data_IF_664985291931
#
_entry.id   IF_664985291931
#
_cell.length_a   1.000
_cell.length_b   1.000
_cell.length_c   1.000
_cell.angle_alpha   90.00
_cell.angle_beta   90.00
_cell.angle_gamma   90.00
#
_symmetry.space_group_name_H-M   'P 1'
#
loop_
_entity.id
_entity.type
_entity.pdbx_description
1 polymer ?
#
# COMPACT_ATOMS: atom_id res chain seq x y z
N UNK A 1 -8.97 14.43 12.69
CA UNK A 1 -10.12 15.19 12.28
C UNK A 1 -9.76 16.10 11.22
N UNK A 2 -9.15 17.50 11.58
CA UNK A 2 -8.33 18.29 10.68
C UNK A 2 -7.59 17.94 9.49
N UNK A 3 -7.20 16.56 9.36
CA UNK A 3 -6.42 15.98 8.23
C UNK A 3 -7.34 15.44 7.15
N UNK A 4 -8.25 14.74 7.71
CA UNK A 4 -9.72 13.90 7.17
C UNK A 4 -10.21 15.13 5.85
N UNK A 5 -10.23 15.82 6.90
CA UNK A 5 -11.31 17.06 5.75
C UNK A 5 -10.46 17.59 4.64
N UNK A 6 -9.02 18.19 4.89
CA UNK A 6 -8.24 18.01 3.90
C UNK A 6 -8.05 16.67 2.75
N UNK A 7 -8.24 15.83 3.10
CA UNK A 7 -7.48 14.71 2.23
C UNK A 7 -9.66 14.48 1.21
N UNK A 8 -10.58 14.52 1.92
CA UNK A 8 -11.87 14.34 1.63
C UNK A 8 -11.80 16.10 0.33
N UNK A 9 -11.70 17.06 0.91
CA UNK A 9 -11.64 18.42 -0.16
C UNK A 9 -10.31 17.77 -1.13
N UNK A 10 -9.22 17.60 -1.08
CA UNK A 10 -8.32 17.37 -2.22
C UNK A 10 -9.32 16.16 -3.52
N UNK A 11 -9.89 15.06 -2.51
CA UNK A 11 -10.27 14.13 -3.33
C UNK A 11 -11.36 15.00 -4.07
N UNK A 12 -12.00 15.81 -3.57
CA UNK A 12 -13.21 16.31 -4.64
C UNK A 12 -12.88 17.01 -5.39
N UNK A 13 -11.85 18.45 -5.14
CA UNK A 13 -10.77 18.72 -6.53
C UNK A 13 -10.41 18.09 -7.53
N UNK A 14 -10.07 16.92 -7.18
CA UNK A 14 -9.51 15.51 -7.93
C UNK A 14 -10.47 15.22 -8.81
N UNK A 15 -11.67 14.92 -8.44
CA UNK A 15 -12.75 14.62 -9.32
C UNK A 15 -13.55 15.63 -9.96
N UNK A 16 -13.61 16.96 -9.70
CA UNK A 16 -13.97 17.77 -10.47
C UNK A 16 -12.93 18.07 -12.38
N UNK A 17 -11.59 17.95 -11.45
CA UNK A 17 -10.71 18.24 -12.83
C UNK A 17 -10.51 17.04 -13.31
N UNK A 18 -10.58 15.80 -12.72
CA UNK A 18 -10.21 14.48 -13.64
C UNK A 18 -11.68 14.34 -14.55
N UNK A 19 -13.22 15.03 -13.80
CA UNK A 19 -13.99 15.16 -15.04
C UNK A 19 -13.82 15.86 -16.51
N UNK A 20 -13.71 17.53 -15.93
CA UNK A 20 -13.28 18.28 -17.16
C UNK A 20 -11.88 17.62 -18.09
N UNK A 21 -10.82 17.35 -17.39
CA UNK A 21 -9.87 16.71 -17.90
C UNK A 21 -9.56 15.26 -18.77
N UNK A 22 -10.46 14.27 -18.43
CA UNK A 22 -10.60 13.45 -19.32
C UNK A 22 -10.13 13.15 -20.47
N UNK A 23 -10.29 14.00 -21.39
CA UNK A 23 -10.13 13.97 -22.63
C UNK A 23 -8.34 14.09 -22.96
N UNK A 24 -7.41 14.15 -22.02
CA UNK A 24 -6.39 14.59 -22.03
C UNK A 24 -5.19 13.58 -20.76
N UNK A 25 -5.67 12.23 -21.40
CA UNK A 25 -5.03 11.58 -20.16
C UNK A 25 -3.81 11.50 -19.53
N UNK A 26 -2.73 11.80 -20.49
CA UNK A 26 -1.38 12.29 -19.76
C UNK A 26 -0.88 13.20 -18.88
N UNK A 27 -1.40 14.04 -19.52
CA UNK A 27 -1.64 15.69 -18.62
C UNK A 27 -2.47 15.02 -17.14
N UNK A 28 -3.70 14.69 -16.99
CA UNK A 28 -4.23 14.36 -15.95
C UNK A 28 -3.27 13.55 -14.68
N UNK A 29 -2.89 12.46 -15.65
CA UNK A 29 -2.34 11.24 -14.76
C UNK A 29 -1.03 11.95 -14.23
N UNK A 30 0.04 12.85 -14.51
CA UNK A 30 1.45 13.82 -14.36
C UNK A 30 0.65 14.79 -13.32
N UNK A 31 -0.74 15.39 -13.58
CA UNK A 31 -1.08 16.36 -12.38
C UNK A 31 -1.97 15.85 -11.26
N UNK A 32 -2.84 14.56 -11.39
CA UNK A 32 -3.19 14.16 -10.11
C UNK A 32 -2.10 13.38 -9.41
N UNK A 33 -1.45 12.80 -9.88
CA UNK A 33 -0.42 12.47 -8.95
C UNK A 33 0.73 13.13 -8.30
N UNK A 34 0.59 14.67 -9.23
CA UNK A 34 1.90 15.45 -8.48
C UNK A 34 0.87 16.15 -7.37
N UNK A 35 -0.22 16.32 -7.53
CA UNK A 35 -1.62 17.00 -6.64
C UNK A 35 -1.33 16.23 -5.29
N UNK A 36 -1.57 14.83 -5.38
CA UNK A 36 -1.64 13.67 -4.47
C UNK A 36 0.44 13.36 -4.11
N UNK A 37 0.70 13.52 -4.95
CA UNK A 37 2.20 13.53 -4.16
C UNK A 37 2.31 14.82 -3.45
N UNK A 38 2.10 16.31 -3.35
CA UNK A 38 2.60 17.12 -2.54
C UNK A 38 1.70 17.03 -1.35
N UNK A 39 0.24 16.84 -1.69
CA UNK A 39 -0.61 16.45 -0.27
C UNK A 39 -0.70 15.54 0.79
N UNK A 40 0.18 14.07 -0.27
CA UNK A 40 0.32 13.30 0.85
C UNK A 40 2.02 13.31 1.38
N UNK A 41 2.37 13.33 0.18
CA UNK A 41 4.04 13.16 0.53
C UNK A 41 4.86 13.87 1.12
N UNK A 42 4.33 15.21 1.26
CA UNK A 42 5.13 16.41 2.13
C UNK A 42 4.08 16.81 3.33
N UNK A 43 3.73 15.79 3.99
CA UNK A 43 2.80 15.72 5.43
C UNK A 43 3.98 15.74 6.57
N UNK A 44 3.73 15.91 7.37
CA UNK A 44 4.60 16.56 9.16
C UNK A 44 4.16 15.83 9.99
N UNK A 45 4.48 14.61 10.05
CA UNK A 45 4.10 13.64 11.36
C UNK A 45 2.71 12.96 11.53
N UNK A 46 1.88 13.07 10.24
CA UNK A 46 0.94 12.53 9.66
C UNK A 46 1.16 10.58 9.48
N UNK A 47 0.26 10.07 9.96
CA UNK A 47 0.68 8.18 9.38
C UNK A 47 1.33 7.54 10.18
N UNK A 48 1.30 6.43 11.09
CA UNK A 48 1.74 5.69 12.02
C UNK A 48 2.86 5.22 11.49
N UNK A 49 3.67 5.05 10.64
CA UNK A 49 4.72 4.59 10.40
C UNK A 49 5.84 5.91 9.47
N UNK A 50 5.00 7.11 10.40
CA UNK A 50 5.93 8.13 9.49
C UNK A 50 7.30 8.29 10.18
N UNK A 51 7.40 7.89 11.43
CA UNK A 51 8.34 8.63 12.50
C UNK A 51 9.40 7.08 11.98
N UNK A 52 8.81 5.68 12.29
CA UNK A 52 9.29 5.24 11.77
C UNK A 52 10.32 5.32 10.56
N UNK A 53 9.53 5.66 9.56
CA UNK A 53 10.15 5.98 7.88
C UNK A 53 11.08 7.28 7.90
N UNK A 54 10.98 8.54 8.92
CA UNK A 54 11.80 9.37 9.32
C UNK A 54 13.48 8.32 10.07
N UNK A 55 13.13 7.66 11.17
CA UNK A 55 14.30 6.91 12.14
C UNK A 55 15.17 5.81 11.08
N UNK A 56 14.11 5.66 9.73
CA UNK A 56 15.11 4.69 8.69
C UNK A 56 15.77 5.70 7.65
N UNK A 57 15.14 6.83 7.33
CA UNK A 57 16.14 7.69 6.52
C UNK A 57 17.07 8.25 6.89
N UNK A 58 17.05 8.28 8.73
CA UNK A 58 18.39 8.84 8.95
C UNK A 58 19.75 7.69 9.57
N UNK A 59 18.83 6.85 9.72
CA UNK A 59 19.94 5.21 10.29
C UNK A 59 20.26 5.04 8.68
N UNK A 60 19.93 5.09 7.54
CA UNK A 60 20.67 5.06 6.68
C UNK A 60 22.01 5.84 5.91
N UNK A 61 21.31 7.26 6.47
CA UNK A 61 22.55 8.35 6.32
C UNK A 61 24.00 8.14 7.13
N UNK A 62 23.56 7.14 8.09
CA UNK A 62 24.65 7.24 9.70
C UNK A 62 24.92 5.39 9.08
N UNK A 63 24.93 4.61 7.85
CA UNK A 63 25.30 3.53 7.52
C UNK A 63 24.90 2.44 9.18
N UNK A 64 23.71 2.65 9.37
CA UNK A 64 23.19 2.00 10.72
C UNK A 64 22.06 1.45 10.42
N UNK A 65 21.36 0.60 9.24
CA UNK A 65 20.47 0.54 8.94
C UNK A 65 20.23 -0.99 9.04
N UNK A 66 19.38 -2.00 8.91
CA UNK A 66 18.96 -3.10 8.74
C UNK A 66 18.62 -3.51 7.17
N UNK A 67 18.08 -4.30 6.96
CA UNK A 67 17.31 -4.99 5.67
C UNK A 67 15.85 -4.45 4.87
N UNK A 68 16.43 -3.28 4.24
CA UNK A 68 15.77 -2.35 3.87
C UNK A 68 15.56 -2.40 2.29
N UNK A 69 14.64 -2.09 1.11
CA UNK A 69 14.96 -2.26 0.32
C UNK A 69 15.30 -1.57 -0.56
N UNK A 70 16.66 -1.40 -1.33
CA UNK A 70 17.09 -0.86 -2.10
C UNK A 70 16.92 0.47 -2.66
N UNK A 71 15.45 0.76 -3.47
CA UNK A 71 14.87 1.80 -3.71
C UNK A 71 14.79 2.85 -2.54
N UNK A 72 14.49 2.53 -1.29
CA UNK A 72 14.18 3.19 0.01
C UNK A 72 16.01 4.02 0.05
N UNK A 73 16.98 2.66 0.15
CA UNK A 73 18.57 2.86 0.58
C UNK A 73 18.86 4.03 -0.59
N UNK A 74 18.85 3.93 -2.36
CA UNK A 74 19.30 4.59 -2.93
C UNK A 74 18.35 6.43 -2.95
N UNK A 75 17.15 6.11 -2.91
CA UNK A 75 17.02 7.49 -2.48
C UNK A 75 17.35 7.90 -1.45
N UNK A 76 16.80 7.63 0.11
CA UNK A 76 17.80 8.17 0.80
C UNK A 76 18.83 8.90 0.86
N UNK A 77 19.98 8.19 0.31
CA UNK A 77 21.02 8.62 -0.11
C UNK A 77 21.28 10.09 -0.62
N UNK A 78 20.23 9.78 -1.88
CA UNK A 78 20.82 10.94 -2.84
C UNK A 78 19.85 11.98 -2.04
N UNK A 79 19.13 12.19 -1.28
CA UNK A 79 17.91 13.16 -0.80
C UNK A 79 18.91 13.27 0.39
N UNK A 80 19.75 12.91 1.38
CA UNK A 80 20.38 13.24 2.64
C UNK A 80 20.63 14.35 2.71
N UNK A 81 21.75 14.95 1.44
CA UNK A 81 22.05 16.09 1.23
C UNK A 81 21.18 17.62 1.91
N UNK A 82 19.75 17.32 1.32
CA UNK A 82 18.82 17.85 1.52
C UNK A 82 17.83 18.26 2.90
N UNK A 83 18.04 19.87 2.98
CA UNK A 83 17.14 20.10 4.46
C UNK A 83 15.68 19.31 4.64
N UNK A 84 15.43 19.24 3.63
CA UNK A 84 13.94 18.21 3.43
C UNK A 84 13.98 17.54 3.02
N UNK A 85 15.08 16.47 2.85
CA UNK A 85 15.25 15.08 2.23
C UNK A 85 14.22 14.25 2.65
N UNK A 86 13.98 13.80 3.79
CA UNK A 86 12.72 12.74 4.25
C UNK A 86 11.23 13.44 3.37
N UNK A 87 11.15 14.58 3.38
CA UNK A 87 9.62 14.67 2.46
C UNK A 87 9.98 14.57 1.38
N UNK A 88 11.04 15.22 0.84
CA UNK A 88 11.18 14.79 -0.84
C UNK A 88 10.95 13.23 -1.18
N UNK A 89 11.72 12.61 -0.22
CA UNK A 89 11.77 10.90 -0.59
C UNK A 89 10.42 10.29 -0.41
N UNK A 90 9.26 10.95 0.91
CA UNK A 90 8.06 10.37 0.95
C UNK A 90 6.66 11.16 -0.55
N UNK A 91 7.19 12.01 -1.15
CA UNK A 91 6.47 12.74 -1.90
C UNK A 91 7.16 11.93 -3.26
N UNK A 92 8.25 11.32 -3.62
CA UNK A 92 8.38 10.73 -4.51
C UNK A 92 8.20 9.49 -4.49
N UNK A 93 7.72 8.44 -3.27
CA UNK A 93 6.92 7.49 -3.46
C UNK A 93 5.96 7.62 -3.98
N UNK A 94 5.03 8.96 -2.87
CA UNK A 94 3.68 8.82 -3.32
C UNK A 94 3.17 9.07 -4.47
N UNK A 95 4.26 9.80 -5.37
CA UNK A 95 3.72 10.40 -6.94
C UNK A 95 3.97 8.75 -7.71
N UNK A 96 5.21 8.53 -7.52
CA UNK A 96 5.45 6.89 -8.21
C UNK A 96 4.36 6.07 -8.08
N UNK A 97 3.72 5.99 -6.78
CA UNK A 97 2.36 5.02 -6.13
C UNK A 97 1.22 5.43 -7.12
N UNK A 98 0.62 7.37 -6.83
CA UNK A 98 -0.34 7.13 -7.53
C UNK A 98 -0.11 7.62 -9.32
N UNK A 99 0.93 8.00 -9.62
CA UNK A 99 1.01 7.35 -10.78
C UNK A 99 0.97 6.03 -11.39
N UNK A 100 1.73 5.10 -11.03
CA UNK A 100 1.35 3.47 -11.63
C UNK A 100 -0.06 3.41 -11.18
N UNK A 101 -0.63 3.61 -10.28
CA UNK A 101 -1.85 3.40 -10.03
C UNK A 101 -2.57 4.18 -11.02
N UNK A 102 -2.56 5.07 -11.63
CA UNK A 102 -3.23 5.95 -12.72
C UNK A 102 -2.63 4.84 -14.04
N UNK A 103 -1.69 4.64 -13.80
CA UNK A 103 -1.08 4.11 -15.41
C UNK A 103 -1.53 2.67 -15.52
N UNK A 104 -2.50 1.79 -14.20
CA UNK A 104 -2.92 0.65 -14.21
C UNK A 104 -4.52 0.52 -15.09
N UNK A 105 -4.69 2.04 -14.19
CA UNK A 105 -5.90 1.95 -14.69
C UNK A 105 -6.44 2.44 -15.59
N UNK A 106 -5.94 2.78 -16.58
CA UNK A 106 -5.49 4.04 -17.88
C UNK A 106 -6.63 2.83 -18.95
N UNK A 107 -6.40 1.65 -18.92
CA UNK A 107 -7.02 1.08 -20.12
C UNK A 107 -8.61 1.11 -20.10
N UNK A 108 -9.46 1.54 -18.74
CA UNK A 108 -10.35 1.19 -18.10
C UNK A 108 -11.06 2.56 -18.24
N UNK A 109 -10.37 3.36 -18.78
CA UNK A 109 -11.35 4.84 -19.12
C UNK A 109 -11.91 5.50 -17.83
N UNK A 110 -11.68 5.21 -16.33
CA UNK A 110 -12.16 5.51 -15.29
C UNK A 110 -11.91 6.70 -14.74
N UNK A 111 -11.23 7.47 -15.47
CA UNK A 111 -10.24 8.99 -14.96
C UNK A 111 -11.05 9.60 -13.43
N UNK A 112 -12.10 9.48 -14.12
CA UNK A 112 -13.25 10.50 -12.77
C UNK A 112 -13.35 10.01 -11.32
N UNK A 113 -13.54 8.87 -11.59
CA UNK A 113 -13.99 7.85 -10.31
C UNK A 113 -12.65 7.40 -9.41
N UNK A 114 -11.48 7.37 -10.39
CA UNK A 114 -10.28 7.28 -9.83
C UNK A 114 -9.63 7.51 -8.07
N UNK A 115 -10.03 9.24 -8.06
CA UNK A 115 -9.75 9.61 -6.55
C UNK A 115 -10.85 8.96 -5.84
N UNK A 116 -12.39 9.30 -6.42
CA UNK A 116 -13.43 8.45 -5.33
C UNK A 116 -12.95 6.88 -4.86
N UNK A 117 -12.29 5.85 -5.95
CA UNK A 117 -12.08 4.69 -5.49
C UNK A 117 -11.00 4.58 -4.59
N UNK A 118 -9.70 5.33 -4.87
CA UNK A 118 -8.68 5.51 -3.70
C UNK A 118 -9.20 6.09 -2.22
N UNK A 119 -10.15 6.91 -2.18
CA UNK A 119 -10.72 7.29 -1.03
C UNK A 119 -11.17 5.97 -0.29
N UNK A 120 -12.22 5.77 -1.44
CA UNK A 120 -13.26 4.90 -0.28
C UNK A 120 -12.42 3.65 -0.08
N UNK A 121 -11.75 2.87 -1.00
CA UNK A 121 -10.70 1.90 -0.45
C UNK A 121 -10.15 1.69 1.03
N UNK A 122 -9.69 3.26 1.12
CA UNK A 122 -8.85 3.63 2.04
C UNK A 122 -7.33 3.51 1.53
N UNK A 123 -7.14 3.63 0.20
CA UNK A 123 -5.67 3.20 -0.78
C UNK A 123 -5.02 4.50 -0.22
N UNK A 124 -5.43 5.95 -0.05
CA UNK A 124 -4.68 7.21 0.22
C UNK A 124 -4.18 6.79 1.58
N UNK A 125 -5.23 6.71 2.64
CA UNK A 125 -4.27 6.71 3.79
C UNK A 125 -3.28 5.37 3.91
N UNK A 126 -3.34 4.00 2.90
CA UNK A 126 -2.76 2.95 3.06
C UNK A 126 -1.31 4.06 2.34
N UNK A 127 -1.60 4.90 1.56
CA UNK A 127 0.14 5.29 0.89
C UNK A 127 0.15 6.14 2.36
N UNK A 128 -0.22 6.78 3.15
CA UNK A 128 0.57 7.49 4.23
C UNK A 128 0.92 6.29 5.26
N UNK A 129 0.56 5.31 5.51
CA UNK A 129 0.95 4.18 6.71
C UNK A 129 2.20 3.54 6.14
N UNK A 130 1.83 3.31 4.67
CA UNK A 130 2.74 2.08 4.30
C UNK A 130 3.50 2.42 2.66
N UNK A 131 3.93 3.34 2.92
CA UNK A 131 4.60 3.76 1.30
C UNK A 131 5.41 3.18 0.58
N UNK A 132 5.79 1.77 1.11
CA UNK A 132 6.82 0.96 0.70
C UNK A 132 6.02 -0.34 0.12
N UNK A 133 4.93 -0.76 1.07
CA UNK A 133 3.90 -1.29 0.76
C UNK A 133 2.86 -1.10 -0.27
N UNK A 134 2.34 0.11 -0.40
CA UNK A 134 2.11 0.94 -1.25
C UNK A 134 2.03 1.47 -2.65
N UNK A 135 3.52 1.52 -3.08
CA UNK A 135 4.64 1.43 -4.28
C UNK A 135 4.36 -0.02 -4.65
N UNK A 136 4.81 -0.97 -3.63
CA UNK A 136 4.44 -2.68 -4.54
C UNK A 136 3.04 -3.13 -4.72
N UNK A 137 1.80 -2.18 -4.38
CA UNK A 137 0.76 -2.87 -4.45
C UNK A 137 0.27 -1.91 -5.51
N UNK A 138 0.51 -0.11 -6.21
CA UNK A 138 0.31 -0.09 -7.16
C UNK A 138 1.13 -0.38 -8.47
N UNK A 139 2.50 -1.07 -8.53
CA UNK A 139 2.85 -1.37 -9.18
C UNK A 139 2.60 -2.69 -9.55
N UNK A 140 1.76 -3.75 -8.58
CA UNK A 140 0.71 -4.51 -8.92
C UNK A 140 -0.44 -4.65 -10.06
N UNK A 141 -1.29 -3.81 -9.23
CA UNK A 141 -2.09 -2.97 -10.28
C UNK A 141 -1.91 -2.37 -11.74
N UNK A 142 -0.40 -1.99 -12.06
CA UNK A 142 -0.08 -1.60 -13.04
C UNK A 142 0.52 -3.57 -13.88
N UNK A 143 0.80 -4.18 -13.30
CA UNK A 143 1.29 -5.48 -14.03
C UNK A 143 0.35 -6.37 -13.91
N UNK A 144 -0.96 -6.40 -13.33
CA UNK A 144 -1.61 -6.98 -13.53
C UNK A 144 -2.64 -7.24 -14.81
N UNK A 145 -2.28 -6.62 -15.71
CA UNK A 145 -2.57 -6.57 -17.33
C UNK A 145 -2.11 -7.57 -17.62
N UNK A 146 -0.62 -8.14 -17.28
CA UNK A 146 -0.48 -9.67 -17.55
C UNK A 146 -0.79 -10.53 -17.51
N UNK A 147 -1.62 -10.58 -16.53
CA UNK A 147 -2.76 -12.13 -15.91
C UNK A 147 -3.49 -11.85 -17.04
N UNK A 148 -4.22 -11.07 -17.07
CA UNK A 148 -5.14 -11.10 -18.65
C UNK A 148 -4.33 -11.56 -19.70
N UNK A 149 -3.14 -10.94 -20.01
CA UNK A 149 -2.73 -11.49 -21.47
C UNK A 149 -2.15 -12.77 -21.67
N UNK A 150 -2.22 -13.44 -20.48
CA UNK A 150 -0.96 -14.54 -20.20
C UNK A 150 -0.09 -14.33 -21.06
N UNK A 151 0.68 -13.40 -20.49
CA UNK A 151 2.42 -13.34 -20.68
C UNK A 151 3.36 -13.25 -19.60
N UNK A 152 3.41 -14.52 -19.27
CA UNK A 152 3.80 -14.82 -17.90
C UNK A 152 5.59 -14.49 -17.83
N UNK A 153 6.05 -14.73 -18.95
CA UNK A 153 7.51 -13.56 -18.53
C UNK A 153 7.58 -12.41 -18.04
N UNK A 154 6.50 -11.25 -18.93
CA UNK A 154 6.25 -10.21 -18.39
C UNK A 154 5.78 -9.72 -16.92
N UNK A 155 4.96 -10.98 -16.63
CA UNK A 155 4.41 -10.72 -14.93
C UNK A 155 5.62 -11.26 -14.20
N UNK A 156 6.43 -12.62 -14.71
CA UNK A 156 7.53 -13.14 -13.33
C UNK A 156 8.45 -12.02 -13.48
N UNK A 157 8.71 -11.18 -14.41
CA UNK A 157 10.06 -10.22 -14.56
C UNK A 157 9.50 -8.93 -13.73
N UNK A 158 8.22 -8.67 -13.40
CA UNK A 158 7.43 -7.52 -12.83
C UNK A 158 7.50 -7.68 -11.23
N UNK A 159 6.96 -9.37 -10.92
CA UNK A 159 6.67 -9.61 -9.51
C UNK A 159 8.75 -9.83 -8.77
N UNK A 160 9.52 -10.26 -9.59
CA UNK A 160 11.02 -10.36 -9.29
C UNK A 160 11.25 -8.57 -8.96
N UNK A 161 11.44 -7.83 -10.03
CA UNK A 161 11.12 -6.62 -9.73
C UNK A 161 10.65 -5.79 -8.36
N UNK A 162 9.36 -6.55 -8.25
CA UNK A 162 8.33 -5.58 -7.12
C UNK A 162 8.87 -6.30 -5.73
N UNK A 163 9.57 -7.27 -6.01
CA UNK A 163 10.38 -7.92 -4.87
C UNK A 163 11.38 -7.78 -4.31
N UNK A 164 12.21 -7.36 -4.79
CA UNK A 164 13.90 -7.01 -4.68
C UNK A 164 13.76 -5.42 -4.59
N UNK A 165 13.01 -4.68 -5.28
CA UNK A 165 13.05 -3.14 -5.36
C UNK A 165 12.23 -2.42 -4.59
N UNK A 166 10.85 -3.00 -4.28
CA UNK A 166 10.28 -2.69 -3.67
C UNK A 166 9.03 -2.90 -2.37
N UNK A 167 8.74 -4.20 -2.36
CA UNK A 167 8.43 -4.62 -1.33
C UNK A 167 9.13 -6.28 -1.14
N UNK A 168 9.82 -7.03 -0.53
CA UNK A 168 9.81 -8.25 -0.81
C UNK A 168 8.47 -9.05 -0.32
N UNK A 169 6.61 -8.84 0.44
CA UNK A 169 6.37 -9.52 0.48
C UNK A 169 5.38 -9.44 -0.93
N UNK A 170 6.05 -8.58 -1.90
CA UNK A 170 5.58 -8.93 -3.18
C UNK A 170 5.82 -10.48 -3.79
N UNK A 171 6.78 -11.13 -3.79
CA UNK A 171 6.88 -12.49 -3.68
C UNK A 171 5.01 -13.30 -3.89
N UNK A 172 4.73 -13.07 -2.55
CA UNK A 172 3.75 -13.81 -2.84
C UNK A 172 2.45 -13.69 -4.27
N UNK A 173 2.21 -12.21 -5.13
CA UNK A 173 1.60 -11.91 -5.86
C UNK A 173 2.23 -12.88 -7.20
N UNK A 174 3.49 -13.78 -7.25
CA UNK A 174 3.69 -14.60 -8.03
C UNK A 174 2.16 -15.70 -8.37
N UNK A 175 1.75 -15.95 -6.68
CA UNK A 175 0.26 -17.19 -7.03
C UNK A 175 -0.83 -16.47 -7.56
N UNK A 176 -0.73 -15.11 -7.51
CA UNK A 176 -2.26 -14.57 -8.31
C UNK A 176 -2.14 -15.04 -9.27
N UNK A 177 -1.20 -15.04 -10.41
CA UNK A 177 -1.14 -15.53 -11.73
C UNK A 177 -1.81 -16.63 -12.05
N UNK A 178 -1.67 -18.19 -11.23
CA UNK A 178 -2.06 -19.32 -10.90
C UNK A 178 -3.74 -19.11 -10.84
N UNK A 179 -4.42 -18.22 -10.05
CA UNK A 179 -6.10 -17.66 -10.19
C UNK A 179 -6.66 -17.91 -11.29
N UNK A 180 -7.52 -19.04 -11.10
CA UNK A 180 -8.42 -19.61 -12.33
C UNK A 180 -9.33 -18.47 -12.45
N UNK A 181 -9.38 -18.14 -13.65
CA UNK A 181 -10.69 -17.19 -14.01
C UNK A 181 -11.84 -17.77 -13.39
N UNK A 182 -12.33 -18.77 -13.11
CA UNK A 182 -13.73 -19.44 -13.14
C UNK A 182 -14.39 -18.73 -11.70
N UNK A 183 -15.73 -17.94 -12.59
CA UNK A 183 -16.16 -17.46 -11.21
C UNK A 183 -16.71 -18.25 -9.96
N UNK A 184 -16.07 -18.07 -8.68
CA UNK A 184 -16.69 -18.33 -8.07
C UNK A 184 -18.03 -18.27 -7.45
N UNK A 185 -18.94 -18.73 -7.23
CA UNK A 185 -20.57 -18.66 -7.06
C UNK A 185 -20.49 -17.78 -5.57
N UNK A 186 -21.65 -16.73 -5.70
CA UNK A 186 -21.81 -16.08 -4.70
C UNK A 186 -22.08 -17.16 -2.84
N UNK A 187 -22.99 -17.85 -3.22
CA UNK A 187 -23.03 -18.98 -2.06
C UNK A 187 -21.79 -19.07 -1.22
N UNK A 188 -20.59 -19.77 -2.39
CA UNK A 188 -19.24 -19.82 -2.05
C UNK A 188 -18.49 -19.04 -1.22
N UNK A 189 -18.53 -17.64 -2.01
CA UNK A 189 -17.97 -16.61 -0.93
C UNK A 189 -19.04 -15.91 0.37
N UNK A 190 -20.03 -16.20 0.51
CA UNK A 190 -20.98 -16.05 1.79
C UNK A 190 -20.50 -16.87 2.87
N UNK A 191 -20.28 -18.46 2.40
CA UNK A 191 -19.51 -19.03 3.11
C UNK A 191 -18.42 -18.99 3.65
N UNK A 192 -16.86 -18.57 2.72
CA UNK A 192 -15.90 -18.29 3.17
C UNK A 192 -16.24 -17.31 4.03
N UNK A 193 -16.82 -15.88 4.26
CA UNK A 193 -16.79 -14.95 4.95
C UNK A 193 -17.14 -15.12 6.24
N UNK A 194 -18.36 -16.09 6.69
CA UNK A 194 -18.53 -16.50 7.33
C UNK A 194 -17.89 -17.65 8.41
N UNK A 195 -16.64 -18.19 7.36
CA UNK A 195 -16.14 -19.23 8.02
C UNK A 195 -14.91 -18.57 8.71
N UNK A 196 -14.09 -17.17 7.91
CA UNK A 196 -13.70 -16.60 8.61
C UNK A 196 -13.92 -15.53 9.69
N UNK A 197 -15.36 -15.07 9.42
CA UNK A 197 -15.67 -14.58 11.07
C UNK A 197 -15.78 -15.69 11.94
N UNK A 198 -16.04 -16.53 11.91
CA UNK A 198 -16.13 -18.01 13.08
C UNK A 198 -14.84 -18.44 13.35
N UNK A 199 -13.51 -18.30 12.69
CA UNK A 199 -12.12 -18.34 12.79
C UNK A 199 -11.79 -17.19 13.56
N UNK A 200 -11.93 -16.55 13.40
CA UNK A 200 -11.37 -15.27 14.30
C UNK A 200 -11.92 -14.91 15.84
N UNK A 201 -13.71 -15.44 15.63
CA UNK A 201 -14.07 -15.44 17.07
C UNK A 201 -14.00 -16.36 17.73
N UNK A 202 -13.12 -17.86 17.11
CA UNK A 202 -12.61 -18.73 17.94
C UNK A 202 -10.95 -18.32 17.99
N UNK A 203 -11.03 -17.61 17.76
CA UNK A 203 -9.25 -16.99 17.78
C UNK A 203 -8.36 -17.99 17.49
N UNK A 204 -8.81 -19.05 16.74
CA UNK A 204 -7.65 -20.14 15.75
C UNK A 204 -6.92 -19.28 15.16
N UNK A 205 -6.83 -18.00 14.32
CA UNK A 205 -5.86 -17.20 13.78
C UNK A 205 -5.21 -16.97 14.79
N UNK A 206 -5.03 -15.81 15.72
CA UNK A 206 -4.35 -16.08 16.72
C UNK A 206 -2.99 -17.22 17.10
N UNK A 207 -3.91 -18.06 17.54
CA UNK A 207 -3.30 -19.63 17.97
C UNK A 207 -2.54 -20.42 16.97
N UNK A 208 -2.92 -19.95 15.73
CA UNK A 208 -1.97 -20.92 14.50
C UNK A 208 -1.21 -19.85 14.45
N UNK A 209 -0.72 -18.83 14.36
CA UNK A 209 0.11 -17.58 14.04
C UNK A 209 1.01 -18.03 15.06
N UNK A 210 0.43 -17.70 16.27
CA UNK A 210 1.48 -17.79 17.88
C UNK A 210 2.43 -18.68 17.59
N UNK A 211 1.72 -20.04 17.54
CA UNK A 211 2.30 -21.19 17.09
C UNK A 211 3.55 -21.13 16.11
N UNK A 212 2.89 -20.54 14.58
CA UNK A 212 4.12 -20.23 13.70
C UNK A 212 5.32 -19.70 14.02
N UNK A 213 4.97 -18.40 14.97
CA UNK A 213 5.95 -17.34 15.34
C UNK A 213 6.57 -17.86 16.36
N UNK A 214 6.47 -18.78 17.02
CA UNK A 214 7.11 -19.69 18.08
C UNK A 214 8.41 -20.30 17.41
N UNK A 215 7.88 -21.11 16.27
CA UNK A 215 9.14 -21.75 15.89
C UNK A 215 10.04 -20.54 14.74
N UNK A 216 10.33 -19.56 15.08
CA UNK A 216 10.86 -18.68 14.21
C UNK A 216 11.81 -17.98 14.66
N UNK A 217 13.73 -18.65 14.41
CA UNK A 217 14.52 -18.15 15.33
C UNK A 217 14.71 -17.02 15.18
N UNK A 218 15.67 -16.38 16.17
CA UNK A 218 16.20 -15.10 16.53
C UNK A 218 15.32 -13.94 16.94
N UNK A 219 13.74 -13.75 16.01
CA UNK A 219 12.59 -12.52 16.78
C UNK A 219 11.55 -12.86 16.83
N UNK A 220 11.28 -14.48 17.50
CA UNK A 220 10.13 -15.05 18.11
C UNK A 220 9.34 -14.47 19.11
N UNK A 221 10.17 -14.33 20.03
CA UNK A 221 9.62 -13.37 21.21
C UNK A 221 9.31 -11.76 21.18
N UNK A 222 10.11 -10.97 20.10
CA UNK A 222 9.77 -10.07 19.95
C UNK A 222 8.51 -9.72 18.63
N UNK A 223 7.85 -10.41 17.95
CA UNK A 223 7.11 -10.93 17.33
C UNK A 223 5.78 -10.95 18.27
N UNK A 224 6.41 -12.25 18.74
CA UNK A 224 5.11 -12.66 19.76
C UNK A 224 4.65 -11.69 21.02
N UNK A 225 5.60 -11.00 21.49
CA UNK A 225 5.62 -9.81 22.46
C UNK A 225 3.92 -8.75 21.43
N UNK A 226 5.01 -8.39 20.03
CA UNK A 226 3.80 -7.50 19.24
C UNK A 226 2.48 -8.37 19.08
N UNK A 227 2.41 -9.83 18.86
CA UNK A 227 1.06 -9.94 18.66
C UNK A 227 0.28 -10.20 19.45
N UNK A 228 0.91 -10.56 20.78
CA UNK A 228 0.01 -10.71 21.95
C UNK A 228 -0.58 -9.43 22.19
N UNK A 229 0.62 -8.48 21.74
CA UNK A 229 -0.56 -6.91 22.44
C UNK A 229 -1.75 -6.11 21.13
N UNK A 230 -1.32 -6.77 20.38
CA UNK A 230 -2.27 -6.30 18.98
C UNK A 230 -3.56 -7.37 19.75
N UNK A 231 -3.46 -8.40 20.33
CA UNK A 231 -5.13 -9.18 20.71
C UNK A 231 -5.31 -8.25 22.21
N UNK A 232 -6.64 -7.59 21.35
CA UNK A 232 -7.84 -7.08 21.52
C UNK A 232 -7.92 -6.30 23.02
N UNK A 233 -7.82 -5.06 22.99
CA UNK A 233 -8.65 -4.21 23.57
C UNK A 233 -9.56 -3.98 22.55
N UNK A 234 -10.47 -5.21 22.50
CA UNK A 234 -11.54 -5.21 21.35
C UNK A 234 -13.13 -5.52 22.50
N UNK A 235 -13.35 -4.14 22.54
CA UNK A 235 -14.58 -3.34 23.27
C UNK A 235 -15.52 -3.02 22.19
N UNK A 236 -15.45 -3.61 20.79
CA UNK A 236 -16.40 -3.47 19.79
C UNK A 236 -16.92 -4.38 19.16
N UNK A 237 -18.15 -3.82 18.42
CA UNK A 237 -18.82 -5.44 17.93
C UNK A 237 -18.02 -6.47 16.72
N UNK A 238 -17.09 -5.46 16.15
CA UNK A 238 -16.49 -5.94 14.91
C UNK A 238 -16.96 -4.90 13.44
N UNK A 239 -18.39 -4.04 14.12
CA UNK A 239 -18.85 -3.34 13.07
C UNK A 239 -18.36 -2.25 12.52
N UNK A 240 -17.31 -1.53 13.55
CA UNK A 240 -16.94 -0.19 13.23
C UNK A 240 -15.51 -0.48 12.27
N UNK A 241 -15.41 0.19 11.54
CA UNK A 241 -14.09 0.61 10.97
C UNK A 241 -13.70 1.79 11.60
N UNK A 242 -12.57 1.25 12.67
CA UNK A 242 -11.55 2.61 12.78
C UNK A 242 -10.68 2.87 11.74
N UNK A 243 -11.10 4.35 11.67
CA UNK A 243 -10.21 5.07 10.52
C UNK A 243 -8.98 5.75 12.26
N UNK A 244 -7.73 4.98 12.03
CA UNK A 244 -7.03 5.28 12.55
C UNK A 244 -5.35 6.36 11.79
#
# INVERSE_FOLDING_TARGET
MESLFIYFFVTMVLIVFTYFFKHNNNILIIVCSAILSVTYGLRVGIGNDYEQYNNIFNAINYNSYSAIEPTFILLSRLLEQYDYGFNYLMAIYAFVTFFLCYMGIRKYNIYPYVPLLMFSTGFIFFVDNQVRQALATSFFIYYMRFISTREFGKYLICVIISTIFMHFSSAVLLLAYFVTRKRINGVVWILLLLLAYILMKLDVVHTVLSNIISMVPYYSELYLQRFNNISLNVTGSGLGVLFW
#
